data_IF_798605513607
#
_entry.id   IF_798605513607
#
_cell.length_a   1.000
_cell.length_b   1.000
_cell.length_c   1.000
_cell.angle_alpha   90.00
_cell.angle_beta   90.00
_cell.angle_gamma   90.00
#
_symmetry.space_group_name_H-M   'P 1'
#
loop_
_entity.id
_entity.type
_entity.pdbx_description
1 polymer ?
#
# COMPACT_ATOMS: atom_id res chain seq x y z
N UNK A 1 28.53 -1.83 -27.16
CA UNK A 1 27.14 -2.39 -27.51
C UNK A 1 25.98 -1.56 -26.96
N UNK A 2 25.02 -1.31 -27.67
CA UNK A 2 23.86 -0.21 -27.40
C UNK A 2 23.25 -0.84 -26.02
N UNK A 3 22.92 0.20 -25.26
CA UNK A 3 22.60 0.06 -23.84
C UNK A 3 21.08 -0.65 -24.17
N UNK A 4 20.36 -1.84 -23.69
CA UNK A 4 19.24 -2.86 -23.41
C UNK A 4 18.63 -1.57 -22.68
N UNK A 5 17.87 -0.89 -23.29
CA UNK A 5 16.45 -0.23 -22.00
C UNK A 5 15.52 -2.13 -21.77
N UNK A 6 15.23 -1.54 -20.22
CA UNK A 6 13.67 -2.41 -20.02
C UNK A 6 13.17 -0.61 -19.51
N UNK A 7 11.74 -1.22 -19.54
CA UNK A 7 10.35 -0.85 -18.86
C UNK A 7 10.28 -1.36 -18.11
N UNK A 8 10.05 -1.10 -16.85
CA UNK A 8 9.28 -1.75 -16.11
C UNK A 8 8.03 -1.21 -16.09
N UNK A 9 6.40 -2.09 -15.88
CA UNK A 9 5.22 -1.16 -15.56
C UNK A 9 4.46 -2.07 -14.35
N UNK A 10 4.21 -1.51 -13.26
CA UNK A 10 3.86 -1.97 -11.83
C UNK A 10 2.06 -1.68 -11.87
N UNK A 11 1.38 -2.75 -11.85
CA UNK A 11 0.15 -2.23 -12.06
C UNK A 11 -0.26 -2.49 -10.50
N UNK A 12 -0.38 -1.38 -9.97
CA UNK A 12 -0.33 -1.48 -7.88
C UNK A 12 -1.69 -2.07 -7.61
N UNK A 13 -1.65 -3.18 -6.79
CA UNK A 13 -3.07 -3.96 -6.26
C UNK A 13 -3.27 -4.89 -7.12
N UNK A 14 -3.13 -5.06 -8.24
CA UNK A 14 -3.84 -5.92 -9.32
C UNK A 14 -3.04 -7.36 -8.63
N UNK A 15 -3.73 -8.01 -7.91
CA UNK A 15 -3.65 -9.63 -7.75
C UNK A 15 -4.20 -10.14 -8.53
N UNK A 16 -4.08 -11.21 -8.75
CA UNK A 16 -3.93 -12.39 -9.76
C UNK A 16 -5.07 -13.65 -9.10
N UNK A 17 -4.12 -14.40 -8.13
CA UNK A 17 -4.65 -15.48 -7.55
C UNK A 17 -4.19 -15.35 -5.65
N UNK A 18 -4.94 -16.20 -5.08
CA UNK A 18 -4.16 -16.36 -3.86
C UNK A 18 -3.34 -16.72 -3.89
N UNK A 19 -2.08 -16.32 -3.05
CA UNK A 19 -0.89 -17.21 -2.28
C UNK A 19 -1.16 -18.66 -1.60
N UNK A 20 -0.33 -19.67 -1.23
CA UNK A 20 -0.70 -20.43 -0.53
C UNK A 20 -0.59 -20.04 0.73
N UNK A 21 -0.13 -19.10 1.51
CA UNK A 21 -0.33 -18.61 2.32
C UNK A 21 -1.48 -17.04 2.65
N UNK A 22 -2.70 -17.10 1.93
CA UNK A 22 -3.06 -15.45 2.06
C UNK A 22 -3.76 -16.11 3.12
N UNK A 23 -4.38 -17.26 3.87
CA UNK A 23 -4.76 -17.19 4.72
C UNK A 23 -4.10 -16.50 6.24
N UNK A 24 -3.08 -16.56 6.32
CA UNK A 24 -2.31 -15.78 7.09
C UNK A 24 -2.14 -14.43 7.43
N UNK A 25 -3.15 -13.80 6.45
CA UNK A 25 -2.84 -12.38 5.72
C UNK A 25 -4.66 -12.05 6.07
N UNK A 26 -5.47 -13.23 6.13
CA UNK A 26 -7.04 -13.05 6.08
C UNK A 26 -7.60 -12.58 4.56
N UNK A 27 -6.73 -13.43 3.82
CA UNK A 27 -7.04 -13.13 1.96
C UNK A 27 -7.40 -14.32 1.36
N UNK A 28 -7.84 -15.30 2.14
CA UNK A 28 -8.67 -16.52 1.70
C UNK A 28 -9.30 -16.11 0.43
N UNK A 29 -9.34 -16.58 -0.90
CA UNK A 29 -10.26 -16.54 -2.08
C UNK A 29 -10.04 -15.52 -2.73
N UNK A 30 -8.66 -14.38 -2.10
CA UNK A 30 -8.62 -13.60 -3.02
C UNK A 30 -8.15 -13.83 -4.44
N UNK A 31 -8.65 -13.10 -5.91
CA UNK A 31 -9.03 -13.26 -6.90
C UNK A 31 -9.63 -11.76 -7.83
N UNK A 32 -8.14 -10.58 -7.20
CA UNK A 32 -8.46 -9.15 -7.94
C UNK A 32 -9.07 -9.75 -9.31
N UNK A 33 -8.40 -9.95 -10.26
CA UNK A 33 -8.81 -9.80 -11.86
C UNK A 33 -9.71 -10.50 -12.11
N UNK A 34 -10.47 -11.14 -11.72
CA UNK A 34 -11.84 -12.36 -11.62
C UNK A 34 -13.08 -11.71 -11.28
N UNK A 35 -12.76 -10.56 -9.79
CA UNK A 35 -14.10 -10.14 -8.97
C UNK A 35 -14.38 -8.88 -10.06
N UNK A 36 -13.10 -8.02 -10.39
CA UNK A 36 -13.06 -6.90 -11.37
C UNK A 36 -14.08 -7.73 -12.31
N UNK A 37 -13.31 -8.46 -13.13
CA UNK A 37 -14.16 -8.98 -14.84
C UNK A 37 -15.59 -9.66 -14.38
N UNK A 38 -15.81 -9.99 -13.28
CA UNK A 38 -16.86 -10.46 -12.98
C UNK A 38 -18.16 -9.36 -12.65
N UNK A 39 -18.07 -8.07 -12.03
CA UNK A 39 -18.05 -6.85 -11.36
C UNK A 39 -18.73 -5.77 -12.04
N UNK A 40 -17.27 -6.10 -13.48
CA UNK A 40 -17.57 -4.89 -14.55
C UNK A 40 -17.03 -5.78 -15.94
N UNK A 41 -17.31 -5.72 -17.04
CA UNK A 41 -17.00 -5.54 -17.91
C UNK A 41 -15.65 -5.30 -18.56
N UNK A 42 -14.77 -6.34 -18.16
CA UNK A 42 -12.84 -6.10 -18.29
C UNK A 42 -13.25 -5.61 -19.84
N UNK A 43 -12.57 -4.73 -20.29
CA UNK A 43 -11.69 -4.10 -21.65
C UNK A 43 -10.25 -3.83 -21.84
N UNK A 44 -9.66 -4.57 -21.61
CA UNK A 44 -8.11 -4.56 -21.73
C UNK A 44 -7.46 -5.13 -22.97
N UNK A 45 -7.99 -5.21 -24.08
CA UNK A 45 -7.67 -5.73 -25.19
C UNK A 45 -6.29 -5.82 -25.50
N UNK A 46 -5.47 -5.33 -25.60
CA UNK A 46 -3.55 -5.14 -25.54
C UNK A 46 -2.98 -5.66 -24.28
N UNK A 47 -3.64 -6.13 -23.42
CA UNK A 47 -2.84 -7.05 -21.99
C UNK A 47 -3.60 -8.22 -22.14
N UNK A 48 -4.56 -8.79 -22.63
CA UNK A 48 -5.31 -9.91 -23.38
C UNK A 48 -4.25 -10.24 -24.21
N UNK A 49 -4.18 -9.64 -25.37
CA UNK A 49 -3.45 -9.98 -26.37
C UNK A 49 -1.64 -10.25 -26.01
N UNK A 50 -1.50 -9.33 -24.81
CA UNK A 50 0.06 -10.06 -24.60
C UNK A 50 -0.40 -11.30 -23.38
N UNK A 51 -1.28 -11.83 -22.77
CA UNK A 51 -1.19 -13.08 -22.26
C UNK A 51 -1.81 -12.61 -20.80
N UNK A 52 -2.29 -11.51 -20.71
CA UNK A 52 -3.42 -11.57 -19.33
C UNK A 52 -3.99 -12.71 -18.52
N UNK A 53 -4.90 -12.77 -19.51
CA UNK A 53 -6.32 -13.96 -19.16
C UNK A 53 -5.32 -15.39 -19.18
N UNK A 54 -4.21 -15.59 -19.65
CA UNK A 54 -3.23 -16.78 -19.84
C UNK A 54 -2.62 -17.14 -18.33
N UNK A 55 -2.62 -15.87 -17.34
CA UNK A 55 -2.33 -15.81 -16.21
C UNK A 55 -2.50 -17.30 -15.46
N UNK A 56 -3.70 -17.21 -15.04
CA UNK A 56 -4.72 -17.72 -14.14
C UNK A 56 -6.01 -17.85 -15.27
N UNK A 57 -6.43 -19.14 -15.41
CA UNK A 57 -7.88 -19.63 -15.63
C UNK A 57 -9.00 -18.99 -15.11
N UNK A 58 -9.57 -18.11 -15.44
CA UNK A 58 -10.61 -17.12 -14.91
C UNK A 58 -12.30 -17.17 -16.25
N UNK A 59 -13.69 -17.64 -15.79
CA UNK A 59 -14.41 -17.87 -16.64
C UNK A 59 -14.79 -16.33 -16.89
N UNK A 60 -14.41 -15.16 -16.47
CA UNK A 60 -15.09 -14.16 -16.46
C UNK A 60 -14.00 -12.97 -17.04
N UNK A 61 -12.48 -13.64 -17.85
CA UNK A 61 -11.42 -13.17 -18.33
C UNK A 61 -10.72 -13.71 -19.68
N UNK A 62 -11.22 -13.22 -20.71
CA UNK A 62 -11.07 -13.84 -22.06
C UNK A 62 -9.19 -14.35 -21.80
N UNK A 63 -9.21 -15.46 -22.65
CA UNK A 63 -7.66 -15.72 -23.08
C UNK A 63 -7.42 -15.63 -24.76
N UNK A 64 -6.00 -15.26 -24.44
CA UNK A 64 -5.54 -15.03 -26.24
C UNK A 64 -4.85 -16.76 -26.38
N UNK A 65 -5.44 -17.34 -27.56
CA UNK A 65 -4.61 -18.18 -28.33
C UNK A 65 -3.09 -18.70 -28.78
N UNK A 66 -2.57 -16.98 -28.58
CA UNK A 66 -1.50 -17.31 -29.27
C UNK A 66 -0.76 -16.10 -28.74
N UNK A 67 -0.73 -15.58 -27.60
CA UNK A 67 -0.06 -14.38 -26.92
C UNK A 67 1.46 -14.24 -27.42
N UNK A 68 1.27 -12.53 -27.63
CA UNK A 68 2.14 -12.00 -28.18
C UNK A 68 3.39 -11.08 -27.19
N UNK A 69 3.98 -11.98 -25.74
CA UNK A 69 4.50 -12.36 -25.00
C UNK A 69 4.23 -13.68 -24.29
N UNK A 70 5.80 -13.33 -23.25
CA UNK A 70 6.00 -14.73 -21.95
C UNK A 70 5.10 -13.91 -21.64
N UNK A 71 4.32 -14.95 -20.68
CA UNK A 71 3.70 -14.13 -19.36
C UNK A 71 3.87 -15.54 -18.29
N UNK A 72 3.08 -15.18 -16.95
CA UNK A 72 3.36 -16.11 -16.00
C UNK A 72 2.89 -15.55 -14.24
N UNK A 73 3.24 -15.74 -13.57
CA UNK A 73 2.59 -15.47 -12.12
C UNK A 73 4.30 -15.51 -11.40
N UNK A 74 4.23 -14.64 -10.17
CA UNK A 74 5.61 -14.24 -9.21
C UNK A 74 4.43 -14.77 -7.83
N UNK A 75 5.11 -15.49 -6.84
CA UNK A 75 5.28 -14.89 -5.50
C UNK A 75 6.10 -14.14 -4.60
N UNK A 76 5.69 -13.53 -3.95
CA UNK A 76 6.03 -12.90 -2.82
C UNK A 76 6.93 -13.56 -1.83
N UNK A 77 8.18 -13.33 -1.77
CA UNK A 77 9.03 -13.82 -1.29
C UNK A 77 8.86 -13.16 0.52
N UNK A 78 8.69 -11.87 0.40
CA UNK A 78 9.01 -11.11 1.62
C UNK A 78 7.52 -11.21 2.75
N UNK A 79 7.57 -11.60 3.87
CA UNK A 79 6.74 -11.59 4.82
C UNK A 79 6.25 -10.11 5.04
N UNK A 80 4.92 -9.68 4.02
CA UNK A 80 4.56 -8.53 3.74
C UNK A 80 3.65 -8.37 2.71
N UNK A 81 2.45 -7.82 2.57
CA UNK A 81 1.68 -7.50 1.44
C UNK A 81 1.29 -6.07 1.39
N UNK A 82 2.19 -5.18 1.74
CA UNK A 82 2.39 -3.64 1.56
C UNK A 82 3.04 -3.11 0.56
N UNK A 83 2.86 -1.71 -0.25
CA UNK A 83 3.62 -1.47 -1.17
C UNK A 83 5.31 -1.18 -1.19
N UNK A 84 5.48 -0.95 0.36
CA UNK A 84 7.16 -0.58 0.68
C UNK A 84 7.18 -2.05 1.23
N UNK A 85 7.00 -3.30 1.10
CA UNK A 85 7.79 -4.47 0.92
C UNK A 85 7.74 -4.92 -0.88
N UNK A 86 6.56 -4.79 -1.85
CA UNK A 86 6.55 -5.48 -2.71
C UNK A 86 7.42 -4.86 -3.58
N UNK A 87 8.01 -3.39 -3.78
CA UNK A 87 8.38 -2.70 -4.93
C UNK A 87 9.99 -3.28 -4.55
N UNK A 88 10.64 -2.97 -3.27
CA UNK A 88 12.01 -3.64 -3.24
C UNK A 88 11.73 -4.94 -3.60
N UNK A 89 11.11 -5.62 -2.99
CA UNK A 89 11.02 -7.36 -3.63
C UNK A 89 11.07 -7.37 -5.13
N UNK A 90 10.73 -6.34 -6.03
CA UNK A 90 10.61 -6.71 -7.48
C UNK A 90 12.57 -6.74 -7.84
N UNK A 91 13.21 -5.43 -7.02
CA UNK A 91 14.59 -5.21 -6.96
C UNK A 91 15.02 -6.20 -6.61
N UNK A 92 15.10 -7.25 -5.55
CA UNK A 92 15.41 -7.96 -5.29
C UNK A 92 15.87 -8.00 -3.45
N UNK A 93 15.42 -7.39 -3.22
CA UNK A 93 14.94 -7.38 -1.73
C UNK A 93 13.89 -8.34 -0.66
N UNK A 94 14.41 -9.05 0.00
CA UNK A 94 13.88 -9.85 0.58
C UNK A 94 13.44 -9.23 1.83
N UNK A 95 12.15 -9.07 2.62
CA UNK A 95 12.45 -8.94 4.39
C UNK A 95 11.50 -10.14 4.75
N UNK A 96 11.90 -10.25 5.88
CA UNK A 96 11.52 -11.15 6.65
C UNK A 96 10.49 -10.95 8.11
N UNK A 97 10.58 -9.73 8.11
CA UNK A 97 9.83 -8.71 8.76
C UNK A 97 9.03 -7.99 8.75
N UNK A 98 7.41 -8.39 8.60
CA UNK A 98 6.50 -7.42 8.22
C UNK A 98 6.50 -5.73 8.70
N UNK A 99 6.35 -4.41 7.67
CA UNK A 99 6.23 -3.20 8.65
C UNK A 99 4.83 -3.71 9.33
N UNK A 100 5.12 -2.87 10.86
CA UNK A 100 4.00 -2.81 11.57
C UNK A 100 2.94 -2.12 11.06
N UNK A 101 1.61 -2.33 11.44
CA UNK A 101 0.84 -1.60 10.92
C UNK A 101 -0.22 -1.10 12.40
N UNK A 102 -0.89 -0.09 12.55
CA UNK A 102 -1.86 0.41 13.40
C UNK A 102 -3.02 0.50 13.70
N UNK A 103 -3.63 -0.04 13.42
CA UNK A 103 -5.34 0.01 12.69
C UNK A 103 -6.05 1.01 14.34
N UNK A 104 -5.27 0.54 15.77
CA UNK A 104 -5.75 1.43 16.30
C UNK A 104 -5.29 2.29 17.22
N UNK A 105 -4.52 3.44 15.94
CA UNK A 105 -2.98 4.42 16.18
C UNK A 105 -2.11 3.70 16.69
N UNK A 106 -0.89 4.59 17.03
CA UNK A 106 0.41 4.12 17.27
C UNK A 106 0.64 3.68 18.79
N UNK A 107 0.86 2.71 18.95
CA UNK A 107 1.21 2.38 20.95
C UNK A 107 1.86 3.45 21.43
N UNK A 108 1.24 3.29 22.98
CA UNK A 108 1.78 4.65 23.69
C UNK A 108 3.57 4.93 23.68
N UNK A 109 4.42 3.53 23.67
CA UNK A 109 5.85 3.79 23.24
C UNK A 109 6.38 4.25 22.16
N UNK A 110 5.57 3.99 21.17
CA UNK A 110 5.93 5.08 19.62
C UNK A 110 5.36 6.77 19.77
N UNK A 111 4.58 6.74 20.71
CA UNK A 111 4.27 7.85 20.58
C UNK A 111 5.20 8.79 22.03
N UNK A 112 5.64 7.85 23.13
CA UNK A 112 6.11 8.74 23.92
C UNK A 112 7.60 9.19 23.47
N UNK A 113 7.88 8.16 22.73
CA UNK A 113 9.42 8.74 21.93
C UNK A 113 9.15 9.62 20.92
N UNK A 114 7.98 9.70 20.12
CA UNK A 114 7.96 10.75 18.60
C UNK A 114 7.68 12.14 19.80
N UNK A 115 7.09 12.01 21.28
CA UNK A 115 6.91 13.22 21.71
C UNK A 115 8.06 13.99 22.08
N UNK A 116 9.04 12.82 23.16
CA UNK A 116 10.34 13.24 23.14
C UNK A 116 11.35 13.79 22.60
N UNK A 117 11.34 13.22 21.26
CA UNK A 117 12.01 13.91 19.76
C UNK A 117 11.27 14.98 19.56
N UNK A 118 10.39 15.15 19.53
CA UNK A 118 9.63 16.79 19.14
C UNK A 118 9.95 17.92 20.24
N UNK A 119 9.79 17.36 20.98
CA UNK A 119 9.58 18.08 22.57
C UNK A 119 8.24 18.62 22.95
N UNK A 120 7.05 17.51 22.54
CA UNK A 120 6.31 18.25 22.20
C UNK A 120 5.71 17.56 23.50
N UNK A 121 4.99 18.01 24.71
CA UNK A 121 4.20 17.19 25.61
C UNK A 121 3.20 16.24 25.69
N UNK A 122 2.15 16.83 24.33
CA UNK A 122 0.72 15.85 24.38
C UNK A 122 0.67 15.69 23.03
N UNK A 123 0.04 14.49 22.25
CA UNK A 123 -0.38 15.26 21.05
C UNK A 123 -2.22 15.06 20.98
N UNK A 124 -2.32 15.23 20.00
CA UNK A 124 -4.21 14.86 19.68
C UNK A 124 -4.22 14.08 19.15
N UNK A 125 -5.41 13.56 18.86
CA UNK A 125 -5.87 12.12 18.55
C UNK A 125 -5.12 11.14 18.62
N UNK A 126 -5.12 9.47 17.90
CA UNK A 126 -4.32 8.53 17.40
C UNK A 126 -5.00 7.47 17.45
N UNK A 127 -5.17 7.58 15.52
CA UNK A 127 -6.43 6.35 15.08
C UNK A 127 -6.25 6.33 13.86
N UNK A 128 -6.54 4.92 13.07
CA UNK A 128 -7.15 5.21 12.02
C UNK A 128 -7.90 6.29 11.13
N UNK A 129 -7.61 7.34 10.31
CA UNK A 129 -8.36 8.21 9.56
C UNK A 129 -7.81 8.75 8.42
N UNK A 130 -8.73 9.18 7.54
CA UNK A 130 -7.95 9.60 6.39
C UNK A 130 -7.59 11.04 7.11
N UNK A 131 -6.11 11.94 6.32
CA UNK A 131 -5.48 12.88 6.72
C UNK A 131 -6.40 14.12 6.62
N UNK A 132 -7.43 14.29 5.87
CA UNK A 132 -8.07 15.25 5.39
C UNK A 132 -9.21 15.41 6.95
N UNK A 133 -9.64 14.32 7.12
CA UNK A 133 -10.92 14.27 8.39
C UNK A 133 -10.09 14.33 9.66
N UNK A 134 -8.41 14.15 9.56
CA UNK A 134 -7.40 14.28 11.10
C UNK A 134 -7.57 15.85 11.17
N UNK A 135 -7.65 16.31 9.83
CA UNK A 135 -7.29 17.79 9.64
C UNK A 135 -8.48 18.77 10.21
N UNK A 136 -9.64 18.33 9.51
CA UNK A 136 -11.20 19.02 9.96
C UNK A 136 -11.25 18.90 11.66
N UNK A 137 -10.91 17.71 12.16
CA UNK A 137 -11.02 17.66 13.59
C UNK A 137 -10.32 18.38 14.23
N UNK A 138 -9.21 17.92 14.42
CA UNK A 138 -7.90 18.02 15.14
C UNK A 138 -6.88 19.71 14.73
N UNK A 139 -7.05 20.18 13.17
CA UNK A 139 -6.40 21.62 12.99
C UNK A 139 -6.42 22.45 13.72
N UNK A 140 -7.54 22.64 13.84
CA UNK A 140 -7.82 23.92 14.63
C UNK A 140 -7.13 24.03 16.40
N UNK A 141 -6.96 22.58 16.99
CA UNK A 141 -6.47 22.62 18.28
C UNK A 141 -5.25 22.61 17.47
N UNK A 142 -5.08 21.83 17.01
CA UNK A 142 -3.04 22.34 16.81
C UNK A 142 -2.41 23.25 16.23
N UNK A 143 -3.15 23.95 15.67
CA UNK A 143 -2.75 25.48 15.70
C UNK A 143 -2.73 25.86 16.99
N UNK A 144 -3.70 25.62 18.04
CA UNK A 144 -3.76 26.55 18.87
C UNK A 144 -2.98 26.41 20.12
N UNK A 145 -2.81 24.44 20.04
CA UNK A 145 -1.99 24.17 21.07
C UNK A 145 -0.51 23.78 21.06
N UNK A 146 -0.52 24.05 19.64
CA UNK A 146 0.96 23.25 19.03
C UNK A 146 1.37 21.98 19.24
N UNK A 147 0.28 21.08 19.90
CA UNK A 147 0.06 19.77 20.05
C UNK A 147 0.30 18.70 18.94
N UNK A 148 1.14 17.70 18.16
CA UNK A 148 1.00 17.37 16.95
C UNK A 148 -0.28 16.55 16.96
N UNK A 149 -0.90 16.63 15.92
CA UNK A 149 -1.85 15.40 15.58
C UNK A 149 -1.57 13.72 15.15
N UNK A 150 -1.93 12.68 15.52
CA UNK A 150 -1.29 11.68 15.14
C UNK A 150 -2.23 11.06 14.76
N UNK A 151 -2.18 10.58 13.89
CA UNK A 151 -3.50 9.65 13.16
C UNK A 151 -3.16 9.17 11.41
N UNK A 152 -3.21 8.55 11.14
CA UNK A 152 -3.60 8.05 9.30
C UNK A 152 -3.99 7.03 9.16
N UNK A 153 -3.65 6.75 8.01
CA UNK A 153 -4.41 5.19 7.40
C UNK A 153 -4.08 4.05 8.20
N UNK A 154 -5.16 2.91 8.12
CA UNK A 154 -4.50 1.61 8.72
C UNK A 154 -3.09 1.08 8.05
N UNK A 155 -2.39 0.85 6.98
CA UNK A 155 -1.59 0.74 6.53
C UNK A 155 -0.25 2.09 6.89
N UNK A 156 -0.80 3.19 6.38
CA UNK A 156 0.35 3.96 6.71
C UNK A 156 -0.25 5.21 7.59
N UNK A 157 0.35 5.24 8.85
CA UNK A 157 0.20 6.58 10.12
C UNK A 157 0.86 7.40 9.58
N UNK A 158 0.56 8.24 9.87
CA UNK A 158 1.74 9.75 9.33
C UNK A 158 1.79 10.53 10.58
N UNK A 159 2.75 11.09 10.49
CA UNK A 159 2.47 12.45 12.17
C UNK A 159 3.02 13.40 11.03
N UNK A 160 2.00 14.44 11.17
CA UNK A 160 1.89 15.70 10.17
C UNK A 160 2.46 17.35 11.45
N UNK A 161 3.70 17.74 10.82
CA UNK A 161 3.97 19.01 11.56
C UNK A 161 3.69 19.70 10.89
N UNK A 162 2.41 20.99 10.39
CA UNK A 162 2.52 21.95 9.26
C UNK A 162 3.33 22.94 10.30
N UNK A 163 4.49 23.38 9.67
CA UNK A 163 5.47 24.00 9.83
C UNK A 163 5.09 25.40 10.54
N UNK A 164 5.61 25.43 11.99
CA UNK A 164 5.61 26.51 12.44
C UNK A 164 5.68 27.62 11.93
N UNK A 165 4.91 28.82 11.84
CA UNK A 165 6.17 29.91 11.30
C UNK A 165 7.00 30.81 12.20
N UNK A 166 8.45 30.72 11.62
CA UNK A 166 9.60 31.01 12.04
C UNK A 166 8.84 32.64 13.27
N UNK A 167 9.19 32.56 14.57
CA UNK A 167 8.84 33.71 14.90
C UNK A 167 9.74 34.28 15.42
N UNK A 168 10.58 34.53 14.21
CA UNK A 168 12.36 35.32 14.30
C UNK A 168 11.61 36.53 13.02
N UNK A 169 10.80 37.23 12.92
CA UNK A 169 11.53 39.24 12.88
C UNK A 169 10.48 39.87 13.63
#
# INVERSE_FOLDING_TARGET
MPKRKVVLIVLEGLGIVELPDAASYGDKGAHMLQHIAAACRLSVPNLISLGLGNIAFSPDVETYASPRAYYGRMREASAGKDSTTGHPGIAGLITQTPFPVYPNGFSPDVLQRFLEATGAKRHLGNGAAWGTVIIQELGDEHVRTGRPACGGQADHLHVGGLGVPDRRS
#
